data_IF_555163510119
#
_entry.id   IF_555163510119
#
_cell.length_a   1.000
_cell.length_b   1.000
_cell.length_c   1.000
_cell.angle_alpha   90.00
_cell.angle_beta   90.00
_cell.angle_gamma   90.00
#
_symmetry.space_group_name_H-M   'P 1'
#
loop_
_entity.id
_entity.type
_entity.pdbx_description
1 polymer ?
#
# COMPACT_ATOMS: atom_id res chain seq x y z
N UNK A 1 -55.82 58.50 0.90
CA UNK A 1 -55.30 58.04 -0.47
C UNK A 1 -54.28 57.21 -0.09
N UNK A 2 -54.45 55.67 -0.12
CA UNK A 2 -53.37 54.84 0.65
C UNK A 2 -52.40 54.17 -0.54
N UNK A 3 -50.83 54.56 -0.88
CA UNK A 3 -50.04 54.07 -1.58
C UNK A 3 -49.93 52.63 -1.79
N UNK A 4 -50.08 51.89 -2.72
CA UNK A 4 -49.47 50.88 -2.51
C UNK A 4 -48.39 50.15 -3.90
N UNK A 5 -47.12 50.59 -3.48
CA UNK A 5 -46.39 50.01 -4.85
C UNK A 5 -45.81 48.85 -4.86
N UNK A 6 -46.31 47.93 -5.33
CA UNK A 6 -45.93 46.51 -5.76
C UNK A 6 -44.53 46.23 -5.55
N UNK A 7 -43.98 45.51 -4.91
CA UNK A 7 -42.37 44.49 -5.06
C UNK A 7 -42.19 44.05 -6.08
N UNK A 8 -41.65 44.62 -6.67
CA UNK A 8 -40.96 43.96 -7.86
C UNK A 8 -39.96 42.71 -8.09
N UNK A 9 -40.95 41.30 -8.35
CA UNK A 9 -40.04 40.19 -7.85
C UNK A 9 -38.60 39.79 -8.42
N UNK A 10 -37.69 40.58 -7.87
CA UNK A 10 -36.13 40.30 -8.66
C UNK A 10 -35.97 38.69 -8.66
N UNK A 11 -36.61 38.43 -9.86
CA UNK A 11 -35.64 36.92 -9.99
C UNK A 11 -34.34 37.21 -10.33
N UNK A 12 -33.68 35.76 -9.29
CA UNK A 12 -32.27 36.21 -9.12
C UNK A 12 -31.87 35.16 -10.25
N UNK A 13 -31.13 35.77 -11.49
CA UNK A 13 -30.86 34.91 -12.53
C UNK A 13 -29.00 34.15 -11.82
N UNK A 14 -29.48 32.95 -11.85
CA UNK A 14 -28.47 31.80 -11.15
C UNK A 14 -27.19 31.96 -12.59
N UNK A 15 -25.88 32.84 -12.79
CA UNK A 15 -25.10 33.16 -13.69
C UNK A 15 -24.52 31.89 -13.55
N UNK A 16 -23.77 32.14 -14.78
CA UNK A 16 -22.82 30.73 -15.61
C UNK A 16 -21.69 30.00 -14.43
N UNK A 17 -21.57 31.39 -13.65
CA UNK A 17 -20.59 30.31 -12.42
C UNK A 17 -21.35 29.49 -11.55
N UNK A 18 -22.20 29.61 -11.42
CA UNK A 18 -23.21 28.65 -11.00
C UNK A 18 -23.70 26.98 -11.12
N UNK A 19 -23.47 27.09 -12.32
CA UNK A 19 -23.59 26.10 -13.72
C UNK A 19 -22.07 25.46 -13.57
N UNK A 20 -21.33 26.53 -13.70
CA UNK A 20 -19.60 25.81 -13.87
C UNK A 20 -19.18 24.92 -12.49
N UNK A 21 -19.79 25.54 -10.81
CA UNK A 21 -19.48 24.72 -10.05
C UNK A 21 -20.22 23.47 -9.97
N UNK A 22 -21.49 23.28 -10.50
CA UNK A 22 -22.09 22.42 -9.95
C UNK A 22 -21.56 20.91 -11.05
N UNK A 23 -21.57 21.38 -12.32
CA UNK A 23 -20.37 20.76 -12.95
C UNK A 23 -19.78 20.21 -12.16
N UNK A 24 -18.60 20.86 -11.63
CA UNK A 24 -17.19 20.19 -11.40
C UNK A 24 -17.35 19.53 -9.93
N UNK A 25 -18.66 19.92 -9.16
CA UNK A 25 -19.51 19.22 -7.88
C UNK A 25 -20.06 17.52 -8.36
N UNK A 26 -20.61 17.55 -9.76
CA UNK A 26 -21.04 16.30 -10.00
C UNK A 26 -19.72 15.66 -10.89
N UNK A 27 -18.43 16.24 -11.69
CA UNK A 27 -17.58 15.51 -12.25
C UNK A 27 -16.50 14.88 -10.80
N UNK A 28 -16.45 15.69 -9.77
CA UNK A 28 -15.93 14.75 -8.48
C UNK A 28 -16.37 13.69 -7.39
N UNK A 29 -17.99 14.16 -8.05
CA UNK A 29 -19.20 13.10 -6.94
C UNK A 29 -18.92 11.61 -8.08
N UNK A 30 -18.92 11.96 -9.30
CA UNK A 30 -18.83 10.91 -9.72
C UNK A 30 -17.32 9.87 -10.18
N UNK A 31 -16.45 10.79 -9.44
CA UNK A 31 -14.94 10.02 -9.18
C UNK A 31 -15.00 9.21 -7.77
N UNK A 32 -15.46 9.94 -7.11
CA UNK A 32 -15.86 9.20 -5.48
C UNK A 32 -15.79 7.46 -5.84
N UNK A 33 -16.77 6.69 -6.78
CA UNK A 33 -16.52 4.89 -6.36
C UNK A 33 -15.36 4.37 -7.35
N UNK A 34 -14.79 5.50 -8.25
CA UNK A 34 -13.53 4.73 -8.26
C UNK A 34 -12.54 4.63 -7.66
N UNK A 35 -12.42 6.22 -6.62
CA UNK A 35 -11.38 6.36 -5.42
C UNK A 35 -11.60 4.96 -4.55
N UNK A 36 -12.63 4.75 -4.20
CA UNK A 36 -13.46 3.55 -2.81
C UNK A 36 -12.73 2.73 -3.19
N UNK A 37 -12.89 2.08 -5.21
CA UNK A 37 -12.64 1.09 -5.79
C UNK A 37 -10.60 0.91 -5.95
N UNK A 38 -10.58 1.25 -6.27
CA UNK A 38 -9.00 1.70 -6.05
C UNK A 38 -8.34 1.41 -4.66
N UNK A 39 -8.80 2.18 -3.76
CA UNK A 39 -8.27 2.26 -2.23
C UNK A 39 -8.84 0.73 -1.77
N UNK A 40 -9.79 0.20 -1.72
CA UNK A 40 -10.30 -1.41 -1.66
C UNK A 40 -9.44 -1.77 -2.11
N UNK A 41 -8.64 -1.73 -3.29
CA UNK A 41 -7.45 -2.92 -3.83
C UNK A 41 -6.16 -2.83 -2.87
N UNK A 42 -6.08 -1.53 -2.71
CA UNK A 42 -4.84 -1.54 -2.28
C UNK A 42 -4.77 -1.89 -0.76
N UNK A 43 -5.71 -1.57 -0.50
CA UNK A 43 -5.78 -2.27 1.23
C UNK A 43 -5.60 -3.80 1.17
N UNK A 44 -6.57 -4.21 0.40
CA UNK A 44 -6.54 -5.64 0.00
C UNK A 44 -5.19 -6.50 -0.65
N UNK A 45 -4.08 -5.79 -1.22
CA UNK A 45 -3.39 -6.03 -1.53
C UNK A 45 -1.97 -5.75 -0.48
N UNK A 46 -1.88 -4.90 0.66
CA UNK A 46 -0.90 -4.27 1.28
C UNK A 46 -0.36 -5.46 2.09
N UNK A 47 -1.01 -6.20 2.91
CA UNK A 47 -0.44 -6.85 3.80
C UNK A 47 0.37 -8.53 2.59
N UNK A 48 0.19 -8.57 1.47
CA UNK A 48 0.82 -9.42 0.56
C UNK A 48 2.20 -8.61 0.08
N UNK A 49 2.21 -7.28 0.21
CA UNK A 49 3.02 -6.72 0.13
C UNK A 49 4.47 -6.65 1.26
N UNK A 50 3.54 -6.14 2.45
CA UNK A 50 4.40 -5.81 3.78
C UNK A 50 5.00 -7.61 3.94
N UNK A 51 4.34 -8.74 3.69
CA UNK A 51 4.77 -9.74 4.18
C UNK A 51 5.77 -10.04 3.23
N UNK A 52 6.02 -9.50 1.98
CA UNK A 52 6.94 -10.09 1.57
C UNK A 52 8.41 -9.04 1.67
N UNK A 53 8.45 -8.09 2.00
CA UNK A 53 9.48 -7.42 1.75
C UNK A 53 9.94 -7.45 3.52
N UNK A 54 9.23 -7.88 4.51
CA UNK A 54 9.54 -8.19 5.49
C UNK A 54 10.38 -9.75 5.49
N UNK A 55 10.15 -10.95 4.72
CA UNK A 55 10.58 -12.28 4.58
C UNK A 55 11.74 -11.84 3.65
N UNK A 56 11.92 -11.03 3.15
CA UNK A 56 13.22 -10.33 2.26
C UNK A 56 14.01 -10.03 3.24
N UNK A 57 13.33 -9.16 3.49
CA UNK A 57 15.36 -8.70 4.80
C UNK A 57 15.30 -10.10 5.92
N UNK A 58 14.13 -10.33 6.44
CA UNK A 58 14.52 -12.20 7.35
C UNK A 58 15.19 -13.01 6.38
N UNK A 59 15.12 -13.08 5.29
CA UNK A 59 16.00 -14.52 4.47
C UNK A 59 17.42 -13.50 3.88
N UNK A 60 17.82 -12.52 4.06
CA UNK A 60 18.87 -11.60 3.79
C UNK A 60 19.64 -11.62 5.08
N UNK A 61 19.20 -11.57 6.48
CA UNK A 61 19.63 -11.40 7.43
C UNK A 61 20.02 -13.05 7.49
N UNK A 62 19.18 -14.08 7.81
CA UNK A 62 19.47 -15.49 7.45
C UNK A 62 20.94 -15.83 6.56
N UNK A 63 20.91 -15.29 5.16
CA UNK A 63 22.18 -15.42 4.68
C UNK A 63 23.12 -15.06 5.43
N UNK A 64 23.16 -13.71 5.67
CA UNK A 64 24.56 -13.41 6.75
C UNK A 64 24.66 -14.21 7.94
N UNK A 65 23.83 -14.76 8.48
CA UNK A 65 23.89 -15.51 9.74
C UNK A 65 24.17 -16.65 9.74
N UNK A 66 23.77 -17.19 8.96
CA UNK A 66 23.74 -18.89 8.80
C UNK A 66 24.43 -19.02 7.44
N UNK A 67 24.95 -18.10 6.51
CA UNK A 67 25.56 -18.39 4.96
C UNK A 67 24.86 -19.15 4.07
N UNK A 68 23.41 -18.88 4.60
CA UNK A 68 22.91 -19.63 3.27
C UNK A 68 21.28 -19.27 3.68
N UNK A 69 20.08 -19.27 2.68
CA UNK A 69 18.91 -18.89 2.52
C UNK A 69 17.67 -19.94 3.39
N UNK A 70 16.94 -19.87 3.23
CA UNK A 70 15.80 -21.21 3.74
C UNK A 70 15.12 -20.90 2.99
N UNK A 71 14.75 -22.03 1.71
CA UNK A 71 13.45 -22.41 1.16
C UNK A 71 12.65 -22.61 2.30
N UNK A 72 11.23 -22.61 1.50
CA UNK A 72 9.43 -22.69 2.54
C UNK A 72 8.89 -22.06 1.81
N UNK A 73 7.74 -22.54 2.12
CA UNK A 73 6.51 -22.47 1.80
C UNK A 73 5.91 -22.23 3.08
N UNK A 74 4.64 -20.69 3.49
CA UNK A 74 4.03 -20.59 4.38
C UNK A 74 2.61 -20.34 3.86
N UNK A 75 1.53 -21.15 4.60
CA UNK A 75 0.56 -21.20 4.24
C UNK A 75 -0.02 -19.72 5.22
N UNK A 76 -1.29 -19.28 4.95
CA UNK A 76 -1.98 -18.26 5.56
C UNK A 76 -1.96 -18.31 7.05
N UNK A 77 -1.41 -17.45 8.05
CA UNK A 77 -1.18 -17.30 9.37
C UNK A 77 -0.14 -18.63 9.95
N UNK A 78 0.55 -19.28 9.16
CA UNK A 78 1.75 -20.50 9.98
C UNK A 78 2.44 -19.13 9.95
N UNK A 79 3.95 -19.66 10.89
CA UNK A 79 4.92 -18.78 11.38
C UNK A 79 5.86 -19.61 11.10
N UNK A 80 7.41 -18.96 11.24
CA UNK A 80 8.44 -19.72 11.11
C UNK A 80 9.06 -18.50 11.63
N UNK A 81 11.06 -19.12 12.12
CA UNK A 81 11.75 -18.53 12.86
C UNK A 81 12.80 -18.51 11.99
N UNK A 82 13.50 -17.22 11.40
CA UNK A 82 14.34 -16.96 10.42
C UNK A 82 15.21 -16.11 11.36
N UNK A 83 16.50 -15.85 11.21
CA UNK A 83 17.54 -15.07 11.90
C UNK A 83 17.40 -14.71 13.40
N UNK A 84 16.24 -15.76 14.45
CA UNK A 84 16.17 -15.14 15.57
C UNK A 84 15.15 -14.53 15.84
N UNK A 85 14.17 -14.02 14.56
CA UNK A 85 13.01 -13.51 14.45
C UNK A 85 12.00 -14.31 14.02
N UNK A 86 10.45 -14.39 14.71
CA UNK A 86 9.28 -15.19 14.54
C UNK A 86 8.82 -14.22 13.72
N UNK A 87 8.56 -14.79 12.27
CA UNK A 87 7.33 -14.25 11.17
C UNK A 87 6.29 -15.16 11.22
N UNK A 88 5.08 -14.38 11.19
CA UNK A 88 3.96 -14.85 10.97
C UNK A 88 3.19 -14.39 9.45
N UNK A 89 2.66 -14.75 8.35
CA UNK A 89 1.61 -14.83 7.32
C UNK A 89 0.81 -14.04 7.28
N UNK A 90 0.27 -13.32 7.29
CA UNK A 90 -0.63 -12.60 7.13
C UNK A 90 -2.03 -13.23 6.66
N UNK A 91 -3.31 -13.06 7.06
CA UNK A 91 -4.66 -13.81 6.98
C UNK A 91 -4.87 -13.87 5.20
N UNK A 92 -4.85 -14.47 4.97
CA UNK A 92 -5.06 -15.16 3.25
C UNK A 92 -3.74 -14.81 2.50
N UNK A 93 -2.55 -14.56 2.95
CA UNK A 93 -1.31 -14.63 2.22
C UNK A 93 -0.72 -15.65 2.38
N UNK A 94 -0.23 -16.18 1.19
CA UNK A 94 1.00 -17.53 0.99
C UNK A 94 2.17 -16.73 0.81
N UNK A 95 2.88 -17.40 1.67
CA UNK A 95 4.60 -17.06 1.34
C UNK A 95 5.40 -17.91 0.75
N UNK A 96 6.09 -17.73 -0.57
CA UNK A 96 6.97 -18.58 -1.19
C UNK A 96 8.42 -17.87 -0.75
N UNK A 97 9.46 -19.07 -0.42
CA UNK A 97 11.04 -18.76 -0.71
C UNK A 97 11.51 -19.44 -1.32
N UNK A 98 12.13 -19.41 -2.23
CA UNK A 98 13.37 -20.42 -3.09
C UNK A 98 14.68 -19.71 -3.11
N UNK A 99 15.71 -20.89 -3.26
CA UNK A 99 16.61 -20.13 -3.42
C UNK A 99 16.89 -20.56 -4.71
N UNK A 100 17.16 -19.62 -5.35
CA UNK A 100 18.25 -19.63 -7.20
C UNK A 100 20.28 -19.95 -6.81
N UNK A 101 20.55 -19.29 -5.65
CA UNK A 101 21.73 -20.10 -5.38
C UNK A 101 22.06 -19.80 -3.75
N UNK A 102 22.98 -21.16 -2.59
CA UNK A 102 22.78 -20.77 -1.42
C UNK A 102 22.71 -19.04 -1.10
N UNK A 103 22.95 -18.55 -1.35
CA UNK A 103 23.26 -16.69 -0.95
C UNK A 103 21.91 -15.95 -1.60
N UNK A 104 21.39 -16.78 -2.40
CA UNK A 104 20.36 -15.68 -3.32
C UNK A 104 18.79 -16.21 -3.45
N UNK A 105 18.22 -16.14 -1.69
CA UNK A 105 16.60 -16.21 -1.55
C UNK A 105 16.02 -15.24 -2.32
N UNK A 106 14.76 -15.58 -3.11
CA UNK A 106 13.94 -14.85 -4.23
C UNK A 106 12.74 -15.05 -3.41
N UNK A 107 12.03 -14.71 -2.86
CA UNK A 107 10.32 -14.01 -2.29
C UNK A 107 9.37 -13.78 -3.42
N UNK A 108 8.56 -14.42 -2.85
CA UNK A 108 7.26 -14.56 -3.46
C UNK A 108 6.25 -14.47 -2.79
N UNK A 109 4.87 -13.78 -2.85
CA UNK A 109 3.69 -13.81 -2.12
C UNK A 109 2.42 -13.68 -2.88
N UNK A 110 1.32 -14.24 -2.65
CA UNK A 110 0.07 -14.06 -3.33
C UNK A 110 -0.93 -14.29 -1.89
N UNK A 111 -1.95 -13.54 -2.42
CA UNK A 111 -3.53 -13.79 -1.55
C UNK A 111 -4.41 -14.36 -2.25
N UNK A 112 -5.62 -14.70 -1.26
CA UNK A 112 -6.88 -15.40 -1.83
C UNK A 112 -7.54 -14.39 -2.49
N UNK A 113 -7.90 -13.49 -3.14
CA UNK A 113 -8.15 -12.59 -4.01
C UNK A 113 -7.21 -12.85 -5.61
N UNK A 114 -6.65 -13.75 -5.33
CA UNK A 114 -5.71 -14.27 -6.87
C UNK A 114 -4.24 -13.08 -6.80
N UNK A 115 -4.34 -12.19 -6.54
CA UNK A 115 -3.07 -11.41 -6.59
C UNK A 115 -1.78 -12.12 -6.30
N UNK A 116 -0.64 -12.07 -7.48
CA UNK A 116 0.44 -12.91 -6.90
C UNK A 116 1.74 -11.38 -7.27
N UNK A 117 2.91 -11.63 -6.48
CA UNK A 117 3.77 -10.64 -6.86
C UNK A 117 4.97 -11.35 -7.48
N UNK A 118 5.59 -10.66 -8.58
CA UNK A 118 7.09 -11.25 -9.16
C UNK A 118 7.78 -11.93 -8.32
N UNK A 119 8.75 -12.50 -8.46
CA UNK A 119 9.62 -13.20 -7.48
C UNK A 119 10.77 -11.81 -7.29
N UNK A 120 10.53 -11.56 -5.94
CA UNK A 120 11.93 -10.58 -5.56
C UNK A 120 13.42 -11.16 -4.97
N UNK A 121 14.19 -11.09 -5.59
CA UNK A 121 15.44 -11.82 -5.73
C UNK A 121 16.51 -10.84 -4.63
N UNK A 122 16.67 -11.52 -3.31
CA UNK A 122 17.56 -11.05 -2.60
C UNK A 122 19.11 -10.87 -3.26
N UNK A 123 19.42 -9.34 -3.40
CA UNK A 123 21.11 -9.63 -3.58
C UNK A 123 22.12 -9.11 -2.04
N UNK A 124 22.97 -9.11 -2.33
CA UNK A 124 23.81 -9.24 -0.77
C UNK A 124 24.61 -7.67 -1.11
N UNK A 125 24.64 -7.17 -2.32
CA UNK A 125 25.60 -5.58 -2.06
C UNK A 125 24.31 -5.07 -2.16
N UNK A 126 23.27 -5.33 -2.68
CA UNK A 126 22.65 -4.37 -2.09
C UNK A 126 20.88 -4.74 -1.13
N UNK A 127 21.23 -4.49 0.25
CA UNK A 127 20.06 -4.73 1.06
C UNK A 127 19.37 -4.42 0.71
N UNK A 128 17.71 -5.16 1.01
CA UNK A 128 16.39 -4.99 0.85
C UNK A 128 16.70 -3.49 2.09
N UNK A 129 15.36 -3.13 1.99
CA UNK A 129 14.85 -2.09 3.13
C UNK A 129 14.75 -2.89 4.01
N UNK A 130 14.86 -2.40 5.11
CA UNK A 130 14.52 -2.75 7.02
C UNK A 130 12.96 -2.41 7.16
N UNK A 131 12.04 -3.38 6.73
CA UNK A 131 10.87 -2.55 7.35
C UNK A 131 10.59 -1.96 8.29
N UNK A 132 11.38 -2.14 9.68
CA UNK A 132 10.73 -1.45 10.73
C UNK A 132 11.79 -0.13 10.74
N UNK A 133 12.80 -0.07 10.04
CA UNK A 133 13.50 1.93 9.55
C UNK A 133 12.30 2.68 9.60
N UNK A 134 11.53 3.43 10.57
CA UNK A 134 11.01 4.45 10.39
C UNK A 134 11.77 5.38 9.71
N UNK A 135 10.97 5.74 8.19
CA UNK A 135 11.64 6.78 7.16
C UNK A 135 11.49 7.96 8.22
N UNK A 136 12.83 8.14 8.72
CA UNK A 136 12.87 9.46 9.79
C UNK A 136 13.01 10.60 8.39
N UNK A 137 11.70 11.28 8.35
CA UNK A 137 11.55 12.65 7.27
C UNK A 137 12.33 13.35 7.77
N UNK A 138 13.48 13.77 7.43
CA UNK A 138 14.84 14.60 7.59
C UNK A 138 14.37 16.15 6.96
N UNK A 139 12.66 16.02 6.70
CA UNK A 139 11.99 17.39 6.26
C UNK A 139 11.77 18.28 7.62
N UNK A 140 12.46 18.41 8.43
CA UNK A 140 12.98 19.17 9.64
C UNK A 140 13.63 20.28 8.91
N UNK A 141 13.20 21.11 8.38
CA UNK A 141 13.58 22.84 8.17
C UNK A 141 13.93 23.57 9.17
N UNK A 142 15.64 23.76 9.26
CA UNK A 142 15.77 24.24 10.44
C UNK A 142 15.36 25.72 10.51
N UNK A 143 14.76 25.69 11.65
CA UNK A 143 14.27 27.24 12.44
C UNK A 143 15.55 28.04 12.17
N UNK A 144 15.40 29.26 11.74
CA UNK A 144 16.50 30.74 11.92
C UNK A 144 15.32 31.64 12.38
#
# INVERSE_FOLDING_TARGET
>A
MTTQTSPTARTRRFGPAAAGLLAIAALFAALVPVVLEVDSRLDRTRPMYDDRSRMEWLQYQTVLTAGRAEPLELAPGESVELAGERFTSSSGVVVEVRAEAPERPCVRTSNHHGDVTAWACVDLDEPPADPDLEVVDLTVAPTT
#
